data_IF_761549626798
#
_entry.id   IF_761549626798
#
_cell.length_a   1.000
_cell.length_b   1.000
_cell.length_c   1.000
_cell.angle_alpha   90.00
_cell.angle_beta   90.00
_cell.angle_gamma   90.00
#
_symmetry.space_group_name_H-M   'P 1'
#
loop_
_entity.id
_entity.type
_entity.pdbx_description
1 polymer ?
#
# COMPACT_ATOMS: atom_id res chain seq x y z
N UNK A 1 0.38 12.67 -24.80
CA UNK A 1 1.04 13.76 -25.46
C UNK A 1 1.57 12.81 -26.43
N UNK A 2 0.89 12.00 -27.30
CA UNK A 2 1.84 11.25 -28.39
C UNK A 2 2.52 9.84 -27.86
N UNK A 3 3.44 9.64 -28.04
CA UNK A 3 4.27 8.15 -28.06
C UNK A 3 4.90 7.70 -26.67
N UNK A 4 4.57 8.61 -25.44
CA UNK A 4 5.40 8.21 -24.18
C UNK A 4 4.23 7.35 -23.78
N UNK A 5 4.39 5.96 -23.15
CA UNK A 5 3.58 5.26 -22.11
C UNK A 5 4.09 5.33 -20.79
N UNK A 6 3.21 5.38 -19.96
CA UNK A 6 3.10 5.42 -18.42
C UNK A 6 2.29 4.81 -18.19
N UNK A 7 2.94 3.79 -17.26
CA UNK A 7 2.25 2.35 -16.51
C UNK A 7 1.97 2.72 -15.08
N UNK A 8 1.01 2.98 -14.01
CA UNK A 8 0.75 2.72 -12.87
C UNK A 8 -0.03 1.26 -12.28
N UNK A 9 1.16 0.70 -11.52
CA UNK A 9 0.73 -0.66 -11.07
C UNK A 9 0.10 -0.03 -9.22
N UNK A 10 -0.70 0.90 -8.99
CA UNK A 10 -0.80 0.98 -7.62
C UNK A 10 -1.99 0.35 -7.65
N UNK A 11 -2.45 -0.52 -6.43
CA UNK A 11 -3.53 -1.32 -5.82
C UNK A 11 -3.59 -2.42 -6.81
N UNK A 12 -2.66 -2.90 -7.82
CA UNK A 12 -2.49 -3.44 -8.64
C UNK A 12 -1.30 -5.08 -7.48
N UNK A 13 -2.25 -5.63 -7.24
CA UNK A 13 -1.57 -6.98 -7.31
C UNK A 13 -1.08 -8.27 -8.39
N UNK A 14 0.44 -8.21 -8.21
CA UNK A 14 0.81 -8.83 -9.72
C UNK A 14 -0.19 -10.14 -10.00
N UNK A 15 -0.30 -11.25 -8.94
CA UNK A 15 -0.95 -12.24 -8.90
C UNK A 15 -1.93 -12.38 -9.38
N UNK A 16 -2.72 -11.67 -9.30
CA UNK A 16 -4.20 -11.49 -9.88
C UNK A 16 -3.96 -10.04 -11.31
N UNK A 17 -3.38 -9.44 -11.55
CA UNK A 17 -3.04 -8.41 -12.92
C UNK A 17 -2.28 -8.69 -13.56
N UNK A 18 -1.88 -10.08 -13.38
CA UNK A 18 -0.65 -10.40 -14.27
C UNK A 18 -0.67 -10.77 -15.70
N UNK A 19 -2.13 -11.21 -16.19
CA UNK A 19 -2.89 -11.27 -17.36
C UNK A 19 -3.27 -9.90 -18.25
N UNK A 20 -3.57 -9.17 -17.22
CA UNK A 20 -3.85 -7.30 -17.42
C UNK A 20 -2.55 -7.08 -17.88
N UNK A 21 -1.80 -6.90 -17.17
CA UNK A 21 -0.01 -6.45 -17.53
C UNK A 21 0.25 -7.30 -18.53
N UNK A 22 0.44 -8.51 -19.06
CA UNK A 22 0.75 -8.77 -20.37
C UNK A 22 0.29 -8.51 -21.54
N UNK A 23 -1.04 -8.25 -21.35
CA UNK A 23 -2.38 -7.63 -22.30
C UNK A 23 -1.65 -6.25 -22.72
N UNK A 24 -1.24 -5.24 -21.89
CA UNK A 24 -0.75 -3.98 -21.48
C UNK A 24 0.53 -4.26 -22.38
N UNK A 25 1.56 -4.69 -21.91
CA UNK A 25 2.89 -5.27 -22.68
C UNK A 25 2.74 -5.25 -23.70
N UNK A 26 1.88 -6.32 -24.42
CA UNK A 26 1.58 -7.05 -26.09
C UNK A 26 1.02 -5.77 -26.65
N UNK A 27 0.30 -4.82 -26.37
CA UNK A 27 -0.35 -3.39 -26.80
C UNK A 27 0.62 -2.34 -26.86
N UNK A 28 1.70 -2.21 -25.71
CA UNK A 28 2.97 -1.02 -26.12
C UNK A 28 4.21 -1.70 -26.03
N UNK A 29 4.63 -1.64 -27.02
CA UNK A 29 5.94 -2.52 -27.09
C UNK A 29 7.31 -1.60 -26.30
N UNK A 30 6.84 -0.23 -25.95
CA UNK A 30 7.62 0.47 -25.14
C UNK A 30 6.80 1.09 -23.92
N UNK A 31 7.28 0.79 -22.82
CA UNK A 31 7.04 1.68 -21.42
C UNK A 31 7.97 3.12 -20.98
N UNK A 32 7.45 4.02 -21.24
CA UNK A 32 8.94 5.30 -20.76
C UNK A 32 8.69 4.95 -19.24
N UNK A 33 7.63 4.89 -18.41
CA UNK A 33 7.68 5.61 -17.03
C UNK A 33 6.48 4.07 -16.21
N UNK A 34 7.45 3.54 -15.28
CA UNK A 34 6.53 3.03 -14.48
C UNK A 34 6.75 3.09 -13.22
N UNK A 35 5.27 3.67 -12.74
CA UNK A 35 4.91 3.72 -11.34
C UNK A 35 4.25 2.52 -10.15
N UNK A 36 5.18 2.44 -9.19
CA UNK A 36 5.06 0.86 -8.69
C UNK A 36 4.39 1.00 -7.34
N UNK A 37 3.35 0.42 -7.08
CA UNK A 37 3.05 0.35 -5.37
C UNK A 37 4.52 -0.51 -5.11
N UNK A 38 4.46 0.31 -4.05
CA UNK A 38 6.10 -0.56 -3.06
C UNK A 38 5.69 -0.63 -1.59
N UNK A 39 4.68 -0.50 -1.21
CA UNK A 39 4.13 -0.80 0.16
C UNK A 39 2.70 -0.98 0.76
N UNK A 40 2.19 -1.35 1.66
CA UNK A 40 0.94 -2.29 1.99
C UNK A 40 0.16 -0.68 2.91
N UNK A 41 -0.86 -0.54 2.35
CA UNK A 41 -2.08 0.59 2.65
C UNK A 41 -3.17 -0.39 3.99
N UNK A 42 -2.55 -1.75 4.39
CA UNK A 42 -3.92 -2.30 5.12
C UNK A 42 -3.76 -2.01 6.84
N UNK A 43 -4.74 -2.37 7.49
CA UNK A 43 -4.72 -2.78 8.73
C UNK A 43 -3.54 -3.59 9.42
N UNK A 44 -3.48 -4.51 8.53
CA UNK A 44 -2.87 -5.60 9.01
C UNK A 44 -1.09 -5.14 8.90
N UNK A 45 -0.40 -5.41 9.84
CA UNK A 45 -0.16 -6.32 11.32
C UNK A 45 -0.80 -5.40 12.23
N UNK A 46 -0.73 -3.71 12.26
CA UNK A 46 -0.76 -2.47 13.33
C UNK A 46 -1.96 -2.74 14.08
N UNK A 47 -2.77 -3.42 13.50
CA UNK A 47 -4.27 -3.01 14.48
C UNK A 47 -4.67 -4.06 14.73
N UNK A 48 -3.94 -5.39 15.22
CA UNK A 48 -4.05 -6.75 15.11
C UNK A 48 -3.13 -6.58 16.71
N UNK A 49 -4.16 -7.65 17.34
CA UNK A 49 -3.33 -8.13 18.74
C UNK A 49 -2.27 -9.54 18.50
N UNK A 50 -0.67 -9.07 18.09
CA UNK A 50 0.18 -9.99 18.17
C UNK A 50 1.50 -9.70 18.83
N UNK A 51 1.74 -11.00 19.10
CA UNK A 51 2.90 -10.92 19.90
C UNK A 51 3.96 -9.94 19.20
N UNK A 52 5.22 -9.90 19.86
CA UNK A 52 6.54 -8.95 19.06
C UNK A 52 6.61 -9.80 18.03
N UNK A 53 6.86 -11.29 18.53
CA UNK A 53 7.59 -11.98 17.34
C UNK A 53 6.94 -12.28 16.02
N UNK A 54 5.38 -12.39 16.41
CA UNK A 54 4.36 -12.29 14.80
C UNK A 54 4.54 -10.59 14.81
N UNK A 55 4.18 -9.99 15.14
CA UNK A 55 4.17 -8.55 14.70
C UNK A 55 5.49 -7.86 13.67
N UNK A 56 6.87 -8.81 13.98
CA UNK A 56 7.67 -8.12 13.27
C UNK A 56 8.16 -9.24 12.23
N UNK A 57 7.55 -10.44 12.29
CA UNK A 57 7.61 -11.79 11.20
C UNK A 57 6.57 -10.92 9.90
N UNK A 58 5.37 -10.77 10.32
CA UNK A 58 4.48 -10.19 9.70
C UNK A 58 4.82 -9.14 9.09
N UNK A 59 5.55 -7.82 9.56
CA UNK A 59 6.20 -6.71 8.73
C UNK A 59 7.30 -7.34 7.83
N UNK A 60 8.51 -8.14 8.08
CA UNK A 60 8.97 -8.44 7.16
C UNK A 60 8.29 -9.22 5.58
N UNK A 61 7.39 -10.00 6.10
CA UNK A 61 6.98 -10.83 5.35
C UNK A 61 6.22 -9.98 3.92
N UNK A 62 5.22 -8.45 4.69
CA UNK A 62 4.24 -7.83 3.98
C UNK A 62 5.13 -7.22 3.04
N UNK A 63 6.58 -6.59 3.78
CA UNK A 63 7.12 -5.50 2.89
C UNK A 63 8.06 -6.34 1.85
N UNK A 64 8.45 -7.60 2.00
CA UNK A 64 9.49 -8.60 1.04
C UNK A 64 8.25 -9.18 0.02
N UNK A 65 7.31 -8.82 0.26
CA UNK A 65 5.68 -9.28 -0.75
C UNK A 65 5.56 -7.87 -1.46
N UNK A 66 5.87 -6.79 -1.49
CA UNK A 66 5.42 -6.06 -2.01
C UNK A 66 6.93 -5.59 -2.92
N UNK A 67 8.15 -5.77 -2.61
CA UNK A 67 9.31 -5.39 -3.64
C UNK A 67 9.09 -6.81 -4.21
N UNK A 68 9.11 -7.99 -3.88
CA UNK A 68 9.15 -8.93 -5.39
C UNK A 68 7.98 -8.56 -6.30
N UNK A 69 6.48 -8.40 -5.78
CA UNK A 69 5.51 -7.52 -7.00
C UNK A 69 6.09 -6.51 -7.95
N UNK A 70 7.22 -5.00 -7.29
CA UNK A 70 7.53 -4.24 -8.17
C UNK A 70 8.87 -5.22 -8.66
N UNK A 71 9.40 -6.04 -8.59
CA UNK A 71 10.31 -6.88 -9.50
C UNK A 71 9.83 -8.22 -10.32
N UNK A 72 8.63 -8.53 -10.40
CA UNK A 72 7.97 -8.58 -10.97
C UNK A 72 7.17 -7.90 -12.29
N UNK A 73 6.92 -6.98 -12.23
CA UNK A 73 6.68 -5.45 -13.02
C UNK A 73 7.74 -5.30 -13.49
N UNK A 74 9.09 -4.63 -13.06
CA UNK A 74 9.61 -4.23 -13.33
C UNK A 74 10.04 -5.05 -14.74
N UNK A 75 10.18 -6.65 -14.43
CA UNK A 75 10.62 -7.52 -15.04
C UNK A 75 9.66 -7.66 -16.63
N UNK A 76 8.75 -7.56 -16.18
CA UNK A 76 7.18 -7.48 -17.22
C UNK A 76 7.34 -6.85 -17.78
N UNK A 77 7.42 -4.66 -17.03
CA UNK A 77 7.35 -3.98 -18.70
C UNK A 77 8.73 -3.64 -19.29
N UNK A 78 9.87 -3.86 -18.24
CA UNK A 78 11.18 -3.52 -18.84
C UNK A 78 11.46 -1.79 -19.72
N UNK A 79 10.77 -1.22 -18.03
CA UNK A 79 10.67 0.34 -18.64
C UNK A 79 11.95 1.02 -18.53
N UNK A 80 11.72 2.13 -19.51
CA UNK A 80 12.85 3.12 -19.25
C UNK A 80 13.22 3.65 -17.99
N UNK A 81 11.89 3.93 -17.44
CA UNK A 81 11.98 4.70 -15.77
C UNK A 81 11.44 4.12 -15.11
N UNK A 82 11.63 3.97 -13.82
CA UNK A 82 10.32 3.32 -12.65
C UNK A 82 10.82 4.46 -11.42
N UNK A 83 9.76 4.85 -10.66
CA UNK A 83 9.96 4.92 -9.92
C UNK A 83 8.61 4.41 -8.39
N UNK A 84 9.23 3.69 -7.16
CA UNK A 84 8.42 3.84 -5.87
C UNK A 84 7.08 4.28 -5.89
N UNK A 85 6.15 4.13 -5.88
CA UNK A 85 4.73 5.14 -6.00
C UNK A 85 3.69 5.18 -4.68
N UNK A 86 3.12 5.90 -4.46
CA UNK A 86 2.12 5.97 -3.02
C UNK A 86 2.08 4.56 -2.18
N UNK A 87 3.36 4.38 -1.45
CA UNK A 87 3.41 3.71 -0.71
C UNK A 87 4.00 4.25 0.75
N UNK A 88 3.57 5.68 0.76
CA UNK A 88 3.95 6.53 1.81
C UNK A 88 3.17 7.22 2.38
N UNK A 89 2.72 6.72 3.63
CA UNK A 89 1.41 7.49 4.84
C UNK A 89 1.63 7.07 5.76
N UNK A 90 1.57 7.96 6.73
CA UNK A 90 1.47 8.02 8.46
C UNK A 90 -0.01 8.14 8.87
N UNK A 91 -0.11 6.86 9.94
CA UNK A 91 -1.21 7.12 11.10
C UNK A 91 -1.42 8.41 11.99
N UNK A 92 -2.45 9.01 11.93
CA UNK A 92 -2.47 10.00 12.35
C UNK A 92 -4.18 10.00 13.76
N UNK A 93 -3.76 11.05 14.21
CA UNK A 93 -5.27 10.70 15.80
C UNK A 93 -5.01 10.04 16.50
N UNK A 94 -5.69 9.76 17.32
CA UNK A 94 -5.35 8.52 17.61
C UNK A 94 -5.02 7.36 17.32
N UNK A 95 -4.47 6.56 16.27
CA UNK A 95 -4.00 5.69 15.52
C UNK A 95 -2.75 6.44 15.20
N UNK A 96 -1.98 7.12 15.67
CA UNK A 96 -0.60 7.32 15.69
C UNK A 96 0.52 6.78 16.05
N UNK A 97 0.32 6.11 17.62
CA UNK A 97 1.07 5.70 18.11
C UNK A 97 1.14 4.08 17.37
N UNK A 98 0.44 3.73 16.53
CA UNK A 98 0.50 2.37 15.67
C UNK A 98 1.31 2.66 14.70
N UNK A 99 1.68 3.90 14.21
CA UNK A 99 2.68 3.89 13.27
C UNK A 99 4.00 3.38 12.94
N UNK A 100 4.19 2.58 14.22
CA UNK A 100 5.60 1.95 14.67
C UNK A 100 5.54 0.93 14.36
N UNK A 101 4.34 0.43 14.00
CA UNK A 101 4.33 -1.22 14.17
C UNK A 101 3.59 -1.55 12.75
N UNK A 102 3.24 -0.51 11.48
CA UNK A 102 3.12 -0.98 10.49
C UNK A 102 4.48 -2.05 9.15
N UNK A 103 3.68 -2.84 8.93
CA UNK A 103 4.64 -2.80 7.85
C UNK A 103 5.28 -2.17 6.52
N UNK A 104 6.02 -1.05 6.83
CA UNK A 104 6.39 0.22 5.83
C UNK A 104 7.98 -0.35 5.43
N UNK A 105 8.50 0.47 4.37
CA UNK A 105 9.98 0.24 3.74
C UNK A 105 9.53 1.52 3.11
N UNK A 106 10.84 3.01 3.64
CA UNK A 106 11.07 3.90 2.73
C UNK A 106 11.22 4.09 1.60
N UNK A 107 10.67 4.89 0.75
CA UNK A 107 11.04 4.89 -0.87
C UNK A 107 12.56 4.74 -1.33
N UNK A 108 13.22 5.43 -0.52
CA UNK A 108 14.33 5.44 -0.97
C UNK A 108 15.56 3.57 -0.59
N UNK A 109 14.90 3.16 0.05
CA UNK A 109 15.07 1.46 0.37
C UNK A 109 14.49 0.85 -0.50
N UNK A 110 13.59 0.98 -0.55
CA UNK A 110 12.77 0.26 -1.90
C UNK A 110 13.65 0.78 -3.05
N UNK A 111 13.71 1.62 -3.35
CA UNK A 111 14.60 2.12 -4.93
C UNK A 111 15.80 1.54 -4.56
N UNK A 112 16.39 1.60 -3.79
CA UNK A 112 17.87 0.56 -3.49
C UNK A 112 17.72 -0.41 -3.42
N UNK A 113 16.53 -1.41 -2.79
CA UNK A 113 16.36 -2.99 -3.31
C UNK A 113 16.47 -3.69 -4.60
N UNK A 114 15.50 -2.44 -5.54
CA UNK A 114 15.02 -2.55 -6.99
C UNK A 114 16.54 -2.10 -7.86
N UNK A 115 17.51 -1.18 -7.12
CA UNK A 115 19.11 -1.23 -7.60
C UNK A 115 19.69 -2.07 -7.80
N UNK A 116 19.19 -2.83 -6.94
CA UNK A 116 20.45 -4.18 -6.23
C UNK A 116 19.81 -5.74 -6.10
N UNK A 117 18.79 -5.54 -7.09
CA UNK A 117 18.25 -6.65 -7.30
C UNK A 117 18.90 -7.63 -8.41
N UNK A 118 19.52 -8.92 -8.26
CA UNK A 118 20.01 -9.49 -9.03
C UNK A 118 19.08 -9.91 -10.28
N UNK A 119 17.80 -9.84 -10.06
CA UNK A 119 16.47 -10.52 -11.08
C UNK A 119 16.21 -8.82 -11.62
N UNK A 120 16.86 -7.92 -11.84
CA UNK A 120 16.45 -7.02 -12.25
C UNK A 120 17.49 -6.65 -12.98
N UNK A 121 17.77 -6.59 -14.66
CA UNK A 121 18.29 -6.14 -15.34
C UNK A 121 18.82 -4.56 -15.18
N UNK A 122 19.58 -4.18 -14.28
CA UNK A 122 19.99 -2.79 -13.77
C UNK A 122 20.49 -1.68 -14.93
N UNK A 123 21.42 -2.30 -16.19
CA UNK A 123 21.69 -1.18 -17.14
C UNK A 123 20.76 -1.10 -18.39
N UNK A 124 18.98 -1.43 -18.29
CA UNK A 124 18.39 -1.22 -18.49
C UNK A 124 17.25 0.05 -18.65
N UNK A 125 16.84 0.13 -16.77
CA UNK A 125 15.93 0.86 -16.31
C UNK A 125 16.84 1.71 -14.98
N UNK A 126 16.47 2.80 -15.37
CA UNK A 126 16.79 3.76 -13.78
C UNK A 126 15.43 4.20 -12.91
N UNK A 127 15.70 3.62 -11.96
CA UNK A 127 15.09 3.79 -10.86
C UNK A 127 14.96 5.52 -10.52
N UNK A 128 14.01 6.11 -10.07
CA UNK A 128 14.27 7.66 -9.28
C UNK A 128 13.42 7.75 -8.24
N UNK A 129 13.39 8.24 -7.73
CA UNK A 129 11.87 9.04 -6.23
C UNK A 129 12.23 10.77 -6.61
N UNK A 130 11.59 11.46 -6.17
CA UNK A 130 10.63 12.67 -6.45
C UNK A 130 10.52 13.22 -4.89
N UNK A 131 10.68 14.23 -4.86
CA UNK A 131 10.01 15.17 -3.89
C UNK A 131 8.79 15.92 -4.04
N UNK A 132 7.91 16.55 -3.08
CA UNK A 132 7.17 17.47 -3.91
C UNK A 132 7.45 18.64 -4.29
N UNK A 133 6.75 18.94 -5.49
CA UNK A 133 6.97 19.80 -6.27
C UNK A 133 8.52 20.06 -6.88
N UNK A 134 8.60 18.37 -7.75
CA UNK A 134 9.58 18.55 -8.11
C UNK A 134 9.19 17.53 -9.65
N UNK A 135 10.02 18.05 -10.79
CA UNK A 135 9.05 17.15 -12.06
C UNK A 135 10.48 16.55 -12.53
N UNK A 136 9.91 15.37 -13.33
CA UNK A 136 10.84 14.28 -14.14
C UNK A 136 10.25 14.55 -15.86
N UNK A 137 11.34 15.03 -16.44
CA UNK A 137 11.01 14.69 -17.81
C UNK A 137 11.45 13.16 -18.10
N UNK A 138 10.26 12.98 -18.81
CA UNK A 138 10.38 11.38 -19.20
C UNK A 138 10.92 11.25 -20.37
N UNK A 139 10.83 12.46 -21.66
CA UNK A 139 11.99 12.38 -22.83
C UNK A 139 13.23 12.50 -22.55
N UNK A 140 13.83 13.11 -22.02
CA UNK A 140 14.67 13.58 -21.52
C UNK A 140 16.03 12.82 -20.31
N UNK A 141 14.76 12.59 -19.33
CA UNK A 141 15.37 11.33 -18.40
C UNK A 141 15.69 12.20 -17.42
N UNK A 142 15.40 13.51 -17.22
CA UNK A 142 16.13 14.92 -16.44
C UNK A 142 15.14 14.87 -15.41
N UNK A 143 15.83 15.44 -13.95
CA UNK A 143 15.49 16.01 -12.70
C UNK A 143 15.36 17.27 -12.91
N UNK A 144 14.36 18.00 -12.49
CA UNK A 144 14.34 19.69 -12.54
C UNK A 144 15.15 19.78 -11.08
N UNK A 145 15.41 19.10 -10.22
CA UNK A 145 15.65 19.51 -8.78
C UNK A 145 16.45 17.92 -8.43
N UNK A 146 17.27 18.29 -7.45
CA UNK A 146 17.92 16.97 -7.03
C UNK A 146 17.15 16.32 -5.68
N UNK A 147 17.18 15.07 -5.98
CA UNK A 147 16.25 14.36 -4.66
C UNK A 147 17.08 14.87 -3.33
N UNK A 148 15.99 15.22 -2.30
CA UNK A 148 16.40 15.47 -0.52
C UNK A 148 15.86 14.51 0.05
N UNK A 149 16.26 13.65 0.36
CA UNK A 149 16.01 12.55 1.31
C UNK A 149 14.93 12.99 2.65
N UNK A 150 14.01 12.39 3.33
CA UNK A 150 13.32 12.88 4.10
C UNK A 150 14.02 12.82 5.96
N UNK A 151 13.92 14.09 6.21
CA UNK A 151 14.34 13.94 8.09
C UNK A 151 13.61 13.44 8.86
N UNK A 152 14.05 12.15 9.54
CA UNK A 152 13.33 10.85 9.99
C UNK A 152 13.01 11.78 11.55
N UNK A 153 13.94 12.56 12.09
CA UNK A 153 13.47 13.32 13.36
C UNK A 153 12.55 14.37 13.34
N UNK A 154 12.76 15.05 11.75
CA UNK A 154 11.38 15.88 11.84
C UNK A 154 10.45 15.38 11.57
N UNK A 155 10.14 14.10 10.50
CA UNK A 155 8.85 13.46 10.55
C UNK A 155 8.45 12.85 11.70
N UNK A 156 9.22 12.15 12.82
CA UNK A 156 8.54 11.36 13.97
C UNK A 156 8.28 13.16 14.87
N UNK A 157 8.64 14.11 14.70
CA UNK A 157 8.23 15.45 15.36
C UNK A 157 6.41 15.81 15.13
N UNK A 158 6.53 15.86 13.75
CA UNK A 158 5.62 16.51 13.08
C UNK A 158 4.45 15.13 13.47
N UNK A 159 4.51 13.41 13.76
CA UNK A 159 3.37 12.92 13.74
C UNK A 159 2.84 12.60 15.35
N UNK A 160 4.25 13.22 16.11
CA UNK A 160 4.16 13.46 17.64
C UNK A 160 3.56 14.38 18.17
N UNK A 161 3.80 15.83 17.59
CA UNK A 161 3.36 17.01 17.41
C UNK A 161 2.30 17.70 16.92
N UNK A 162 1.80 16.84 15.40
CA UNK A 162 0.75 17.72 15.16
C UNK A 162 -0.28 16.62 14.46
N UNK A 163 0.24 15.25 14.04
CA UNK A 163 -0.74 14.34 13.23
C UNK A 163 -1.28 14.01 14.65
N UNK A 164 -0.69 13.45 15.85
CA UNK A 164 -1.50 12.69 17.09
C UNK A 164 -2.33 13.93 17.32
N UNK A 165 -2.35 14.95 17.51
CA UNK A 165 -3.14 15.78 17.65
C UNK A 165 -5.04 15.55 17.16
N UNK A 166 -4.37 15.34 15.59
CA UNK A 166 -5.72 15.51 14.92
C UNK A 166 -6.82 14.82 15.12
N UNK A 167 -7.83 15.61 15.14
CA UNK A 167 -9.33 14.89 15.25
C UNK A 167 -10.19 14.55 13.84
N UNK A 168 -10.90 13.64 13.83
CA UNK A 168 -11.36 13.61 12.71
C UNK A 168 -12.81 13.45 12.59
N UNK A 169 -13.86 13.25 11.74
CA UNK A 169 -14.79 13.93 11.59
C UNK A 169 -15.94 12.77 12.49
N UNK A 170 -15.40 11.49 12.14
CA UNK A 170 -15.96 10.39 13.21
C UNK A 170 -15.92 10.27 14.32
N UNK A 171 -14.91 10.95 14.79
CA UNK A 171 -14.57 10.78 16.37
C UNK A 171 -16.06 11.75 17.05
N UNK A 172 -16.89 11.75 16.32
CA UNK A 172 -17.69 13.11 17.11
C UNK A 172 -18.80 12.30 16.50
N UNK A 173 -19.28 11.18 16.12
CA UNK A 173 -20.30 10.31 15.74
C UNK A 173 -20.76 9.25 16.90
N UNK A 174 -21.65 9.17 17.04
CA UNK A 174 -22.53 8.47 18.25
C UNK A 174 -22.10 6.86 18.04
N UNK A 175 -21.73 6.09 18.92
CA UNK A 175 -21.57 4.99 19.15
C UNK A 175 -22.48 4.40 18.56
N UNK A 176 -22.89 3.22 17.53
CA UNK A 176 -23.81 2.95 17.54
C UNK A 176 -24.22 1.44 18.64
N UNK A 177 -25.70 1.42 19.65
CA UNK A 177 -25.79 0.54 20.44
C UNK A 177 -26.13 -0.70 19.93
N UNK A 178 -26.81 -1.66 20.61
CA UNK A 178 -26.75 -2.90 20.53
C UNK A 178 -27.53 -3.25 19.51
N UNK A 179 -29.25 -2.24 19.85
CA UNK A 179 -29.90 -2.54 18.87
C UNK A 179 -29.97 -1.86 17.58
N UNK A 180 -29.02 -1.32 17.11
CA UNK A 180 -28.42 -0.63 16.24
C UNK A 180 -27.84 -1.84 15.08
N UNK A 181 -26.89 -2.31 16.08
CA UNK A 181 -26.64 -3.41 15.19
C UNK A 181 -27.07 -4.71 14.35
N UNK A 182 -28.06 -5.16 15.88
CA UNK A 182 -29.12 -5.78 15.24
C UNK A 182 -29.77 -6.04 14.43
N UNK A 183 -30.66 -4.83 14.11
CA UNK A 183 -31.44 -3.98 12.74
C UNK A 183 -30.34 -4.45 12.17
N UNK A 184 -28.79 -4.15 11.36
CA UNK A 184 -28.34 -4.12 10.47
C UNK A 184 -28.00 -5.52 9.89
N UNK A 185 -26.97 -6.40 11.16
CA UNK A 185 -26.45 -7.79 11.00
C UNK A 185 -27.40 -8.63 9.86
N UNK A 186 -28.82 -8.65 9.73
CA UNK A 186 -29.51 -9.38 9.04
C UNK A 186 -29.14 -9.29 6.97
N UNK A 187 -29.16 -7.79 7.31
CA UNK A 187 -28.97 -6.94 5.96
C UNK A 187 -27.74 -7.24 5.44
N UNK A 188 -26.75 -7.61 6.14
CA UNK A 188 -25.09 -7.34 6.22
C UNK A 188 -25.18 -8.83 5.53
N UNK A 189 -25.69 -9.89 6.49
CA UNK A 189 -25.48 -11.06 6.28
C UNK A 189 -25.84 -11.74 4.85
N UNK A 190 -27.21 -10.94 4.50
CA UNK A 190 -27.81 -11.48 3.17
C UNK A 190 -27.07 -10.96 2.57
N UNK A 191 -26.63 -9.48 2.27
CA UNK A 191 -25.47 -9.24 1.59
C UNK A 191 -24.17 -10.03 0.77
N UNK A 192 -23.70 -10.65 2.30
CA UNK A 192 -22.38 -11.22 2.18
C UNK A 192 -22.55 -12.54 1.96
N UNK A 193 -23.91 -13.45 2.08
CA UNK A 193 -23.98 -14.93 0.98
C UNK A 193 -24.45 -14.48 -0.10
N UNK A 194 -25.03 -13.76 -0.33
CA UNK A 194 -25.13 -13.42 -1.89
C UNK A 194 -23.44 -12.82 -2.61
N UNK A 195 -22.76 -12.05 -1.72
CA UNK A 195 -21.79 -12.10 -2.43
C UNK A 195 -20.72 -13.57 -2.29
N UNK A 196 -20.66 -14.36 -1.56
CA UNK A 196 -19.87 -15.70 -1.30
C UNK A 196 -20.26 -16.86 -2.13
N UNK A 197 -21.37 -16.60 -2.63
CA UNK A 197 -22.50 -17.11 -3.78
C UNK A 197 -21.78 -16.83 -5.11
N UNK A 198 -22.10 -15.62 -5.39
CA UNK A 198 -21.55 -14.93 -6.44
C UNK A 198 -20.35 -15.01 -7.02
N UNK A 199 -19.00 -15.04 -6.07
CA UNK A 199 -17.66 -15.49 -6.16
C UNK A 199 -17.04 -17.16 -5.91
N UNK A 200 -17.68 -17.84 -5.65
CA UNK A 200 -17.54 -18.85 -5.64
C UNK A 200 -16.82 -18.87 -4.49
N UNK A 201 -17.07 -18.49 -3.66
CA UNK A 201 -15.54 -18.47 -2.37
C UNK A 201 -16.17 -19.42 -1.36
N UNK A 202 -15.15 -20.01 -0.69
CA UNK A 202 -15.60 -20.91 0.70
C UNK A 202 -14.63 -20.80 1.48
N UNK A 203 -14.70 -20.27 2.66
CA UNK A 203 -13.72 -19.76 4.08
C UNK A 203 -14.69 -20.23 5.20
N UNK A 204 -13.14 -21.09 5.94
CA UNK A 204 -13.86 -21.33 7.34
C UNK A 204 -13.80 -20.18 8.57
N UNK A 205 -13.42 -18.94 7.75
CA UNK A 205 -13.27 -17.86 8.25
C UNK A 205 -14.66 -17.07 9.44
N UNK A 206 -14.22 -17.14 10.62
CA UNK A 206 -15.56 -16.73 11.66
C UNK A 206 -15.26 -15.39 11.68
N UNK A 207 -15.67 -14.08 11.94
CA UNK A 207 -15.97 -12.52 11.77
C UNK A 207 -16.85 -12.76 13.30
N UNK A 208 -16.29 -12.38 14.69
CA UNK A 208 -16.17 -11.91 15.52
C UNK A 208 -16.40 -9.97 15.90
N UNK A 209 -17.57 -9.88 16.13
CA UNK A 209 -17.86 -8.72 16.39
C UNK A 209 -17.98 -8.21 17.87
N UNK A 210 -16.96 -7.61 18.90
CA UNK A 210 -17.08 -7.16 20.17
C UNK A 210 -17.65 -6.07 20.15
N UNK A 211 -18.79 -5.93 21.20
CA UNK A 211 -19.23 -4.82 21.77
C UNK A 211 -18.50 -4.66 23.21
N UNK A 212 -17.63 -3.19 23.13
CA UNK A 212 -16.70 -3.29 24.55
C UNK A 212 -17.94 -2.99 25.94
N UNK A 213 -18.94 -2.62 25.38
CA UNK A 213 -19.96 -2.53 26.41
C UNK A 213 -20.84 -3.50 26.97
N UNK A 214 -21.22 -4.81 26.73
CA UNK A 214 -21.49 -6.09 26.83
C UNK A 214 -20.90 -7.61 26.85
N UNK A 215 -19.93 -7.56 26.49
CA UNK A 215 -18.93 -8.83 26.07
C UNK A 215 -19.90 -9.54 25.24
N UNK A 216 -20.65 -9.21 24.32
CA UNK A 216 -21.06 -10.16 23.35
C UNK A 216 -20.26 -10.29 21.98
N UNK A 217 -20.56 -11.62 21.58
CA UNK A 217 -19.57 -12.07 20.79
C UNK A 217 -20.85 -12.48 19.43
N UNK A 218 -20.85 -12.03 18.92
CA UNK A 218 -22.03 -12.03 17.64
C UNK A 218 -21.29 -12.49 16.47
#
# INVERSE_FOLDING_TARGET
NGDEVIVNTNDCPFPIAEDSALKIKNCYKKINFLLLGYSSATAYPQCFELSNEELEKSKKEIVQKFLLQGESYINLFEPDCYMPFAGRYVLGGKKSILDKDRAKIEQEDALKYFQNSSVIQQKLHKGIVLNQNTSFDITTGELDTKYVPINEAEKIQYIENELSKRKYDYEGDNIPGLNDFLELIPKCYERFESKIKQLRFSSNTKVLIQLPENNILL
#
